data_IF_766057806032
#
_entry.id   IF_766057806032
#
_cell.length_a   1.000
_cell.length_b   1.000
_cell.length_c   1.000
_cell.angle_alpha   90.00
_cell.angle_beta   90.00
_cell.angle_gamma   90.00
#
_symmetry.space_group_name_H-M   'P 1'
#
loop_
_entity.id
_entity.type
_entity.pdbx_description
1 polymer ?
#
# COMPACT_ATOMS: atom_id res chain seq x y z
N UNK A 1 3.98 6.42 12.75
CA UNK A 1 3.16 5.26 12.82
C UNK A 1 4.65 3.99 12.97
N UNK A 2 5.55 4.13 12.43
CA UNK A 2 6.73 3.54 12.92
C UNK A 2 7.70 4.13 14.43
N UNK A 3 7.61 3.29 15.36
CA UNK A 3 7.92 3.94 16.68
C UNK A 3 8.72 2.39 17.49
N UNK A 4 9.84 3.02 17.93
CA UNK A 4 10.33 1.92 18.77
C UNK A 4 10.73 0.46 17.91
N UNK A 5 10.89 0.55 16.36
CA UNK A 5 11.30 -0.80 15.73
C UNK A 5 9.74 -2.12 15.65
N UNK A 6 8.39 -0.93 15.85
CA UNK A 6 7.65 -1.59 15.92
C UNK A 6 6.43 -1.29 15.13
N UNK A 7 6.09 -2.43 13.97
CA UNK A 7 5.53 -1.61 12.61
C UNK A 7 3.68 -1.86 13.01
N UNK A 8 3.37 -0.58 13.12
CA UNK A 8 1.99 -0.21 13.53
C UNK A 8 1.08 -0.76 12.26
N UNK A 9 0.20 -1.54 12.56
CA UNK A 9 -0.95 -1.88 11.59
C UNK A 9 -2.63 -1.02 11.89
N UNK A 10 -2.92 -1.41 13.29
CA UNK A 10 -4.42 -0.90 13.27
C UNK A 10 -3.96 -0.33 15.08
N UNK A 11 -5.55 -0.32 16.05
CA UNK A 11 -5.78 -0.10 16.81
C UNK A 11 -6.91 -0.96 17.65
N UNK A 12 -6.87 -1.55 18.51
CA UNK A 12 -8.45 -2.19 19.01
C UNK A 12 -8.73 -2.06 20.39
N UNK A 13 -9.80 -2.37 20.64
CA UNK A 13 -9.96 -1.97 22.49
C UNK A 13 -8.95 -2.28 23.45
N UNK A 14 -7.84 -2.87 23.44
CA UNK A 14 -6.93 -3.74 24.00
C UNK A 14 -5.79 -2.78 23.81
N UNK A 15 -5.29 -1.94 22.67
CA UNK A 15 -4.54 -0.71 22.38
C UNK A 15 -3.96 -0.90 20.65
N UNK A 16 -2.64 -0.76 20.74
CA UNK A 16 -2.28 -0.86 19.02
C UNK A 16 -2.21 -2.19 18.83
N UNK A 17 -1.82 -2.27 17.51
CA UNK A 17 -1.95 -3.69 16.80
C UNK A 17 -0.30 -3.55 16.07
N UNK A 18 0.39 -4.18 16.12
CA UNK A 18 1.53 -4.05 15.45
C UNK A 18 2.12 -5.72 14.69
N UNK A 19 2.95 -5.56 13.41
CA UNK A 19 3.02 -6.64 13.20
C UNK A 19 4.99 -6.97 13.63
N UNK A 20 5.48 -7.80 13.49
CA UNK A 20 6.50 -8.55 14.54
C UNK A 20 7.61 -8.27 12.97
N UNK A 21 8.36 -7.38 12.91
CA UNK A 21 9.06 -7.18 11.96
C UNK A 21 10.10 -7.93 10.95
N UNK A 22 10.55 -9.23 11.89
CA UNK A 22 11.25 -10.52 11.69
C UNK A 22 10.36 -11.13 10.81
N UNK A 23 8.93 -11.07 10.67
CA UNK A 23 7.58 -11.79 10.41
C UNK A 23 6.64 -11.11 9.24
N UNK A 24 7.06 -9.82 9.02
CA UNK A 24 6.76 -9.20 7.88
C UNK A 24 6.45 -9.28 6.49
N UNK A 25 7.65 -10.26 5.97
CA UNK A 25 7.90 -10.67 4.86
C UNK A 25 6.77 -12.16 4.61
N UNK A 26 5.55 -12.08 5.65
CA UNK A 26 4.78 -13.14 5.50
C UNK A 26 3.66 -12.42 4.25
N UNK A 27 2.52 -13.45 3.74
CA UNK A 27 1.19 -13.01 2.85
C UNK A 27 0.50 -12.46 3.96
N UNK A 28 -0.31 -11.47 3.66
CA UNK A 28 -1.21 -11.39 4.33
C UNK A 28 -2.76 -10.58 3.56
N UNK A 29 -4.12 -11.04 4.33
CA UNK A 29 -5.29 -10.91 3.24
C UNK A 29 -5.70 -9.65 4.54
N UNK A 30 -6.33 -8.51 3.50
CA UNK A 30 -7.11 -7.26 4.40
C UNK A 30 -8.11 -7.74 3.15
N UNK A 31 -9.49 -8.28 3.91
CA UNK A 31 -10.87 -8.66 3.69
C UNK A 31 -11.83 -7.74 4.91
N UNK A 32 -12.84 -7.30 3.98
CA UNK A 32 -14.41 -6.30 4.34
C UNK A 32 -15.06 -6.17 3.41
N UNK A 33 -16.15 -5.38 3.99
CA UNK A 33 -17.47 -5.00 2.71
C UNK A 33 -16.47 -3.56 1.91
N UNK A 34 -16.76 -2.56 1.40
CA UNK A 34 -16.96 -1.63 1.07
C UNK A 34 -17.01 -0.41 2.23
N UNK A 35 -16.01 0.38 2.24
CA UNK A 35 -16.66 1.52 2.97
C UNK A 35 -15.64 0.95 4.49
N UNK A 36 -15.30 -0.26 4.66
CA UNK A 36 -14.82 -0.94 5.70
C UNK A 36 -13.55 -0.25 6.42
N UNK A 37 -12.66 0.55 5.68
CA UNK A 37 -11.26 0.71 5.76
C UNK A 37 -10.60 0.05 4.86
N UNK A 38 -10.47 -1.30 3.96
CA UNK A 38 -9.46 -1.81 3.62
C UNK A 38 -8.16 -0.76 2.92
N UNK A 39 -8.69 0.20 2.02
CA UNK A 39 -7.41 1.14 1.40
C UNK A 39 -7.06 1.39 2.33
N UNK A 40 -7.46 2.53 3.44
CA UNK A 40 -7.06 2.79 4.40
C UNK A 40 -5.88 2.22 5.48
N UNK A 41 -6.08 0.88 5.78
CA UNK A 41 -5.26 -0.42 6.26
C UNK A 41 -4.05 -0.49 5.43
N UNK A 42 -4.13 -0.23 3.66
CA UNK A 42 -2.81 -0.49 3.09
C UNK A 42 -2.83 0.70 3.53
N UNK A 43 -2.64 1.93 2.83
CA UNK A 43 -2.14 2.80 3.29
C UNK A 43 -1.38 3.38 4.39
N UNK A 44 -2.11 2.70 5.66
CA UNK A 44 -0.92 2.68 7.12
C UNK A 44 -0.20 1.52 6.84
N UNK A 45 -0.07 0.53 6.26
CA UNK A 45 1.02 -0.28 6.39
C UNK A 45 2.03 0.18 5.65
N UNK A 46 1.93 0.44 4.38
CA UNK A 46 2.68 1.45 3.47
C UNK A 46 3.83 2.64 3.70
N UNK A 47 2.97 3.35 4.41
CA UNK A 47 3.38 4.10 5.64
C UNK A 47 4.43 3.96 6.78
N UNK A 48 3.69 3.06 7.50
CA UNK A 48 4.91 2.10 8.04
C UNK A 48 6.01 2.03 7.72
N UNK A 49 5.57 1.16 6.88
CA UNK A 49 7.04 0.35 6.34
C UNK A 49 7.78 1.13 5.67
N UNK A 50 7.52 2.50 4.64
CA UNK A 50 7.86 3.42 4.37
C UNK A 50 9.01 4.43 5.54
N UNK A 51 8.62 4.52 6.65
CA UNK A 51 8.93 4.97 8.01
C UNK A 51 9.85 4.19 8.37
N UNK A 52 9.67 2.78 8.69
CA UNK A 52 10.97 1.85 8.67
C UNK A 52 11.99 1.71 7.82
N UNK A 53 11.87 2.87 6.57
CA UNK A 53 13.04 2.38 5.38
C UNK A 53 12.52 0.99 4.34
N UNK A 54 11.57 1.23 4.16
CA UNK A 54 10.91 -0.21 3.37
C UNK A 54 10.55 0.14 2.34
N UNK A 55 11.19 -0.33 1.35
CA UNK A 55 9.88 -0.01 0.29
C UNK A 55 9.08 -0.39 -0.29
N UNK A 56 7.87 0.03 -0.46
CA UNK A 56 6.93 -0.42 -1.28
C UNK A 56 6.24 -1.04 -2.14
N UNK A 57 5.64 -1.33 -3.08
CA UNK A 57 5.30 -1.58 -4.60
C UNK A 57 3.69 -1.77 -4.32
N UNK A 58 2.97 -0.97 -4.65
CA UNK A 58 1.48 -0.67 -4.86
C UNK A 58 0.65 -0.49 -6.10
N UNK A 59 -0.28 -1.23 -6.29
CA UNK A 59 -1.09 -1.40 -7.68
C UNK A 59 -2.08 -0.97 -7.15
N UNK A 60 -2.71 0.40 -7.53
CA UNK A 60 -3.59 0.98 -7.73
C UNK A 60 -4.81 1.24 -8.54
N UNK A 61 -5.75 0.14 -8.83
CA UNK A 61 -6.72 0.35 -10.26
C UNK A 61 -7.27 1.45 -9.70
N UNK A 62 -7.80 1.86 -8.51
CA UNK A 62 -8.96 3.43 -8.55
C UNK A 62 -8.33 4.48 -8.44
N UNK A 63 -7.12 4.67 -8.04
CA UNK A 63 -6.44 5.94 -7.49
C UNK A 63 -6.35 6.62 -6.43
N UNK A 64 -6.85 6.05 -5.66
CA UNK A 64 -7.30 6.24 -4.38
C UNK A 64 -5.88 6.20 -3.31
N UNK A 65 -5.10 5.66 -4.00
CA UNK A 65 -3.93 5.31 -2.77
C UNK A 65 -3.14 6.61 -3.17
N UNK A 66 -3.01 7.29 -4.35
CA UNK A 66 -1.83 8.39 -4.91
C UNK A 66 -2.08 9.34 -3.35
N UNK A 67 -2.91 9.30 -2.42
CA UNK A 67 -3.13 10.56 -1.49
C UNK A 67 -2.17 10.26 -0.17
N UNK A 68 -1.43 8.80 -0.08
CA UNK A 68 -0.04 8.89 0.68
C UNK A 68 1.14 9.42 0.46
N UNK A 69 0.82 10.31 -0.71
CA UNK A 69 2.02 11.55 -1.25
C UNK A 69 1.84 12.45 -0.75
N UNK A 70 0.51 13.04 -0.21
CA UNK A 70 0.28 14.61 0.46
C UNK A 70 0.58 14.63 2.01
N UNK A 71 0.68 15.64 2.46
CA UNK A 71 0.61 15.59 3.78
C UNK A 71 -1.38 15.88 4.29
N UNK A 72 -1.41 14.70 5.22
CA UNK A 72 -2.90 14.83 5.85
C UNK A 72 -2.97 15.61 6.51
N UNK A 73 -4.05 15.27 7.39
CA UNK A 73 -4.67 16.73 8.33
C UNK A 73 -5.86 15.95 9.70
N UNK A 74 -5.61 16.50 10.59
CA UNK A 74 -6.79 15.99 11.63
C UNK A 74 -8.31 16.67 10.89
N UNK A 75 -9.03 15.44 10.91
CA UNK A 75 -10.68 15.87 10.29
C UNK A 75 -11.33 15.49 11.58
N UNK A 76 -12.73 15.82 11.45
CA UNK A 76 -13.82 15.18 12.67
C UNK A 76 -14.22 13.71 12.15
N UNK A 77 -13.73 13.29 11.33
CA UNK A 77 -13.78 11.70 11.34
C UNK A 77 -12.44 11.38 12.11
N UNK A 78 -11.30 12.32 11.90
CA UNK A 78 -10.16 10.78 12.80
C UNK A 78 -10.29 11.25 14.57
N UNK A 79 -10.80 12.69 14.44
CA UNK A 79 -10.94 12.79 16.11
C UNK A 79 -12.45 11.93 16.45
N UNK A 80 -13.27 11.52 15.63
CA UNK A 80 -14.32 10.76 16.38
C UNK A 80 -13.77 9.30 16.37
N UNK A 81 -13.08 8.92 15.54
CA UNK A 81 -12.30 7.59 15.66
C UNK A 81 -11.51 7.24 16.61
N UNK A 82 -10.47 8.08 16.46
CA UNK A 82 -9.47 8.52 17.88
C UNK A 82 -10.53 8.16 19.44
N UNK A 83 -11.48 9.14 19.72
CA UNK A 83 -12.33 9.28 20.81
C UNK A 83 -13.12 7.32 21.19
N UNK A 84 -13.45 6.69 19.79
CA UNK A 84 -13.83 5.73 19.75
C UNK A 84 -13.25 5.00 20.35
N UNK A 85 -11.73 4.75 19.81
CA UNK A 85 -10.76 3.93 20.93
C UNK A 85 -9.57 4.36 21.42
N UNK A 86 -10.00 5.45 22.08
CA UNK A 86 -9.13 5.90 23.15
C UNK A 86 -7.34 5.98 22.64
N UNK A 87 -7.57 6.65 21.46
CA UNK A 87 -6.11 6.98 20.54
C UNK A 87 -5.78 8.59 21.33
N UNK A 88 -4.94 8.91 21.19
CA UNK A 88 -3.98 10.25 21.54
C UNK A 88 -4.15 11.06 20.25
N UNK A 89 -5.08 11.81 19.81
CA UNK A 89 -4.96 12.94 18.64
C UNK A 89 -3.74 13.61 18.94
N UNK A 90 -2.86 13.71 19.70
CA UNK A 90 -1.57 14.65 19.42
C UNK A 90 -0.26 13.76 19.02
N UNK A 91 -0.60 12.51 19.35
CA UNK A 91 0.06 11.06 18.52
C UNK A 91 0.69 11.24 17.14
N UNK A 92 -0.56 11.45 16.65
CA UNK A 92 -1.10 11.58 14.90
C UNK A 92 0.24 12.08 14.35
N UNK A 93 0.81 12.18 13.54
CA UNK A 93 1.87 12.46 12.96
C UNK A 93 1.36 12.30 10.71
N UNK A 94 0.72 13.44 10.80
CA UNK A 94 0.64 14.07 9.39
C UNK A 94 1.84 14.19 8.65
N UNK A 95 2.11 13.11 7.49
CA UNK A 95 3.70 13.50 6.44
C UNK A 95 3.04 12.61 5.43
N UNK A 96 2.99 13.53 4.42
CA UNK A 96 3.40 12.62 3.04
C UNK A 96 4.54 11.71 2.75
N UNK A 97 4.22 10.54 2.40
CA UNK A 97 5.14 9.38 1.81
C UNK A 97 6.35 10.12 0.69
N UNK A 98 7.48 9.72 0.15
CA UNK A 98 8.18 9.80 -1.01
C UNK A 98 7.58 8.99 -2.01
N UNK A 99 6.79 9.35 -2.81
CA UNK A 99 6.43 8.24 -3.87
C UNK A 99 6.52 8.70 -5.38
N UNK A 100 6.56 7.19 -5.94
CA UNK A 100 6.75 7.45 -7.07
C UNK A 100 5.97 6.90 -7.97
N UNK A 101 5.04 7.50 -8.99
CA UNK A 101 3.59 7.04 -9.46
C UNK A 101 3.84 6.79 -10.91
N UNK A 102 3.97 5.32 -10.73
CA UNK A 102 4.05 5.11 -12.48
C UNK A 102 2.49 4.76 -13.29
N UNK A 103 2.49 4.90 -14.59
CA UNK A 103 1.61 5.01 -15.47
C UNK A 103 1.82 4.37 -16.86
N UNK A 104 1.14 3.44 -16.90
CA UNK A 104 0.95 2.54 -17.60
C UNK A 104 0.78 3.03 -19.12
N UNK A 105 -0.28 3.66 -19.41
CA UNK A 105 -0.09 4.43 -20.26
C UNK A 105 0.54 5.87 -20.38
N UNK A 106 1.46 6.73 -19.53
CA UNK A 106 1.94 7.07 -19.17
C UNK A 106 1.17 9.33 -19.34
N UNK A 107 0.11 8.66 -19.36
CA UNK A 107 -0.62 10.30 -18.81
C UNK A 107 -0.82 10.74 -18.00
N UNK A 108 -0.82 10.13 -16.27
CA UNK A 108 -0.95 10.95 -15.28
C UNK A 108 0.76 10.55 -13.77
N UNK A 109 1.40 10.00 -14.70
CA UNK A 109 2.53 9.16 -13.95
C UNK A 109 4.23 9.17 -15.13
N UNK A 110 5.07 8.28 -14.03
CA UNK A 110 5.96 7.96 -15.14
C UNK A 110 5.48 6.95 -16.14
N UNK A 111 5.66 6.85 -17.34
CA UNK A 111 5.71 6.24 -18.08
C UNK A 111 6.25 4.52 -17.98
N UNK A 112 5.25 3.74 -18.06
CA UNK A 112 5.78 2.28 -17.53
C UNK A 112 6.37 1.43 -18.86
N UNK A 113 7.57 1.37 -19.23
CA UNK A 113 7.88 0.37 -20.16
C UNK A 113 8.79 -0.44 -19.73
N UNK A 114 8.49 -1.16 -21.11
CA UNK A 114 9.97 -2.57 -20.99
C UNK A 114 9.87 -3.21 -22.19
N UNK A 115 10.93 -3.73 -22.37
CA UNK A 115 11.13 -4.12 -24.23
C UNK A 115 10.92 -5.59 -23.97
N UNK A 116 10.83 -6.16 -25.08
CA UNK A 116 10.18 -7.95 -25.51
C UNK A 116 11.37 -8.49 -24.70
N UNK A 117 12.59 -8.22 -24.72
CA UNK A 117 14.00 -9.13 -24.52
C UNK A 117 13.62 -9.49 -22.74
N UNK A 118 13.11 -8.09 -21.87
CA UNK A 118 12.65 -8.31 -20.66
C UNK A 118 11.79 -8.53 -20.31
N UNK A 119 10.84 -8.48 -20.83
CA UNK A 119 9.40 -9.55 -20.69
C UNK A 119 9.48 -10.48 -20.44
N UNK A 120 10.17 -11.57 -21.70
CA UNK A 120 10.62 -12.98 -21.74
C UNK A 120 9.30 -13.06 -22.45
N UNK A 121 9.59 -14.75 -22.67
CA UNK A 121 9.01 -15.47 -24.02
C UNK A 121 7.56 -16.00 -23.28
N UNK A 122 7.49 -16.25 -22.08
CA UNK A 122 6.70 -16.62 -21.17
C UNK A 122 5.75 -15.38 -20.95
N UNK A 123 5.83 -14.25 -20.35
CA UNK A 123 4.95 -12.87 -20.49
C UNK A 123 4.37 -13.11 -21.78
N UNK A 124 4.71 -12.76 -22.81
CA UNK A 124 4.59 -12.63 -23.99
C UNK A 124 3.43 -13.42 -24.59
N UNK A 125 3.74 -14.83 -24.47
CA UNK A 125 2.74 -15.12 -24.85
C UNK A 125 1.97 -15.19 -24.31
N UNK A 126 1.48 -15.54 -22.36
CA UNK A 126 0.07 -15.24 -22.46
C UNK A 126 -0.22 -13.82 -22.67
N UNK A 127 0.27 -13.05 -22.51
CA UNK A 127 -0.52 -11.32 -23.14
C UNK A 127 -1.47 -11.69 -24.26
N UNK A 128 -0.07 -12.54 -25.99
CA UNK A 128 -0.64 -12.63 -26.81
C UNK A 128 -1.81 -14.10 -26.69
N UNK A 129 -2.15 -14.54 -25.57
CA UNK A 129 -3.04 -15.56 -25.59
C UNK A 129 -2.99 -16.83 -26.90
N UNK A 130 -1.48 -17.00 -26.62
CA UNK A 130 -1.03 -18.34 -27.49
C UNK A 130 -1.48 -19.59 -26.96
N UNK A 131 -1.16 -20.67 -27.69
CA UNK A 131 -1.46 -21.90 -27.30
C UNK A 131 -0.31 -22.43 -27.45
N UNK A 132 0.22 -23.73 -26.78
CA UNK A 132 1.33 -24.38 -26.72
C UNK A 132 2.63 -24.50 -27.96
N UNK A 133 1.59 -24.79 -28.71
CA UNK A 133 2.49 -24.89 -30.12
C UNK A 133 2.58 -23.51 -30.68
N UNK A 134 2.42 -22.46 -30.38
CA UNK A 134 2.51 -21.34 -30.79
C UNK A 134 3.52 -21.07 -29.92
N UNK A 135 3.72 -20.97 -28.84
CA UNK A 135 4.28 -20.81 -27.87
C UNK A 135 6.14 -21.61 -27.83
N UNK A 136 6.19 -22.34 -28.55
CA UNK A 136 6.86 -23.19 -28.88
C UNK A 136 7.36 -24.31 -27.71
N UNK A 137 6.66 -24.29 -26.70
CA UNK A 137 7.42 -25.08 -25.55
C UNK A 137 6.33 -26.64 -26.10
#
# INVERSE_FOLDING_TARGET
MYKDKQLYVAHSANGPIHIIGNMANRHGLIAGATGTGKTVTLQVLAETFSQAGVPCFMADMKGDLSGISQTGGLSKFIEKRCAEWGMDTTTLQFEGCPVRLYDVYGKQGHPMRTTIEKMGAMLLARLMELNETQTGI
#
